data_IF_589876608304
#
_entry.id   IF_589876608304
#
_cell.length_a   1.000
_cell.length_b   1.000
_cell.length_c   1.000
_cell.angle_alpha   90.00
_cell.angle_beta   90.00
_cell.angle_gamma   90.00
#
_symmetry.space_group_name_H-M   'P 1'
#
loop_
_entity.id
_entity.type
_entity.pdbx_description
1 polymer ?
#
# COMPACT_ATOMS: atom_id res chain seq x y z
N UNK A 1 -25.05 10.42 21.43
CA UNK A 1 -24.20 11.21 20.55
C UNK A 1 -23.43 9.87 19.80
N UNK A 2 -23.37 9.81 18.76
CA UNK A 2 -22.44 8.96 17.68
C UNK A 2 -20.81 9.84 17.22
N UNK A 3 -19.76 9.64 17.74
CA UNK A 3 -18.14 9.90 17.14
C UNK A 3 -17.81 8.52 16.37
N UNK A 4 -16.95 8.97 15.08
CA UNK A 4 -16.20 8.40 14.67
C UNK A 4 -14.94 8.40 15.47
N UNK A 5 -14.32 6.88 15.47
CA UNK A 5 -13.10 6.86 16.04
C UNK A 5 -12.08 7.46 15.23
N UNK A 6 -10.41 7.76 15.77
CA UNK A 6 -9.38 8.13 15.05
C UNK A 6 -9.28 6.94 14.65
N UNK A 7 -8.33 7.22 13.29
CA UNK A 7 -8.20 6.21 12.12
C UNK A 7 -6.51 6.45 11.89
N UNK A 8 -5.56 5.82 12.32
CA UNK A 8 -4.15 6.17 12.31
C UNK A 8 -3.73 4.70 11.33
N UNK A 9 -2.79 4.59 10.26
CA UNK A 9 -2.59 4.04 9.94
C UNK A 9 -1.19 3.20 10.17
N UNK A 10 -1.06 1.73 10.21
CA UNK A 10 -0.32 1.18 10.97
C UNK A 10 0.49 0.69 9.70
N UNK A 11 1.70 1.03 10.02
CA UNK A 11 2.97 0.90 9.14
C UNK A 11 3.96 -0.17 9.87
N UNK A 12 4.47 -1.31 8.70
CA UNK A 12 5.20 -1.85 9.07
C UNK A 12 6.49 -1.88 8.38
N UNK A 13 7.65 -1.28 8.81
CA UNK A 13 9.18 -1.37 8.37
C UNK A 13 9.81 -2.38 8.34
N UNK A 14 10.33 -3.22 7.06
CA UNK A 14 10.83 -4.25 6.96
C UNK A 14 12.60 -3.62 6.72
N UNK A 15 13.47 -4.11 7.08
CA UNK A 15 14.74 -3.74 7.32
C UNK A 15 15.52 -4.75 7.11
N UNK A 16 16.54 -4.44 5.73
CA UNK A 16 17.76 -5.43 5.27
C UNK A 16 18.89 -5.07 5.55
N UNK A 17 20.00 -5.54 6.26
CA UNK A 17 21.15 -5.18 6.35
C UNK A 17 21.99 -5.49 5.14
N UNK A 18 22.73 -4.57 4.73
CA UNK A 18 23.96 -5.10 3.51
C UNK A 18 25.54 -4.83 4.19
N UNK A 19 26.10 -6.00 5.08
CA UNK A 19 27.35 -5.89 5.42
C UNK A 19 28.44 -6.22 4.41
N UNK A 20 29.73 -5.85 4.78
CA UNK A 20 30.80 -6.11 3.77
C UNK A 20 31.78 -7.26 4.19
N UNK A 21 32.05 -8.08 4.06
CA UNK A 21 33.24 -8.80 4.59
C UNK A 21 34.22 -8.15 4.78
N UNK A 22 34.52 -8.44 5.80
CA UNK A 22 35.95 -8.06 5.97
C UNK A 22 36.99 -8.44 5.66
N UNK A 23 36.64 -10.23 4.95
CA UNK A 23 38.28 -11.43 4.37
C UNK A 23 37.96 -10.56 3.01
N UNK A 24 37.28 -10.21 2.66
CA UNK A 24 37.37 -9.95 0.63
C UNK A 24 36.29 -8.68 0.21
N UNK A 25 35.88 -7.45 1.00
CA UNK A 25 35.57 -6.87 0.64
C UNK A 25 33.88 -6.80 -0.04
N UNK A 26 33.26 -7.77 -0.12
CA UNK A 26 32.51 -8.25 -0.78
C UNK A 26 30.98 -7.66 -0.13
N UNK A 27 30.08 -6.92 -0.65
CA UNK A 27 28.84 -6.81 0.15
C UNK A 27 27.83 -7.87 0.12
N UNK A 28 27.55 -8.71 1.04
CA UNK A 28 26.44 -9.53 1.39
C UNK A 28 24.92 -8.81 1.92
N UNK A 29 24.12 -8.69 1.38
CA UNK A 29 23.01 -8.50 1.54
C UNK A 29 21.97 -9.79 1.70
N UNK A 30 21.07 -10.06 2.38
CA UNK A 30 20.03 -11.08 2.63
C UNK A 30 18.67 -10.37 1.86
N UNK A 31 18.01 -11.20 1.02
CA UNK A 31 17.05 -11.29 0.41
C UNK A 31 16.17 -11.33 1.30
N UNK A 32 14.57 -9.97 0.99
CA UNK A 32 13.21 -9.97 1.83
C UNK A 32 12.68 -11.11 1.65
N UNK A 33 12.68 -11.92 2.98
CA UNK A 33 11.65 -12.62 2.87
C UNK A 33 10.58 -13.30 2.01
N UNK A 34 10.09 -14.29 1.56
CA UNK A 34 8.87 -14.41 0.76
C UNK A 34 7.51 -13.97 0.95
N UNK A 35 7.32 -14.08 2.88
CA UNK A 35 6.30 -13.97 3.48
C UNK A 35 6.11 -12.03 3.59
N UNK A 36 7.06 -11.34 3.04
CA UNK A 36 6.99 -9.63 3.24
C UNK A 36 6.33 -9.40 1.64
N UNK A 37 5.23 -8.46 1.83
CA UNK A 37 4.69 -7.71 0.42
C UNK A 37 5.95 -7.17 0.04
N UNK A 38 5.47 -7.07 -0.91
CA UNK A 38 6.89 -6.81 -2.02
C UNK A 38 6.10 -5.15 -2.49
N UNK A 39 4.98 -4.43 -1.81
CA UNK A 39 4.60 -3.22 -2.26
C UNK A 39 4.10 -2.62 -0.76
N UNK A 40 3.73 -1.33 -1.24
CA UNK A 40 4.13 -0.38 -0.15
C UNK A 40 2.89 -0.43 0.76
N UNK A 41 0.91 -0.75 0.30
CA UNK A 41 0.07 -1.11 0.57
C UNK A 41 -0.53 -2.00 0.88
N UNK A 42 -1.28 -2.29 1.91
CA UNK A 42 -1.80 -3.50 2.40
C UNK A 42 -3.25 -3.63 1.27
N UNK A 43 -3.67 -5.13 1.80
CA UNK A 43 -5.10 -5.35 1.16
C UNK A 43 -6.21 -4.06 1.83
N UNK A 44 -6.47 -3.57 2.75
CA UNK A 44 -7.25 -2.73 3.18
C UNK A 44 -7.34 -1.41 2.48
N UNK A 45 -6.20 -0.68 1.84
CA UNK A 45 -5.97 0.34 1.22
C UNK A 45 -6.85 0.37 -0.44
N UNK A 46 -6.10 -1.36 -0.97
CA UNK A 46 -6.48 -1.49 -2.25
C UNK A 46 -8.20 -1.70 -2.08
N UNK A 47 -8.97 -2.32 -0.87
CA UNK A 47 -10.23 -2.02 -0.70
C UNK A 47 -10.96 -0.88 -0.71
N UNK A 48 -10.31 -0.18 0.08
CA UNK A 48 -10.67 1.26 0.07
C UNK A 48 -10.90 2.15 -0.93
N UNK A 49 -9.72 1.85 -2.12
CA UNK A 49 -9.60 2.86 -3.19
C UNK A 49 -10.75 2.04 -4.23
N UNK A 50 -10.68 0.73 -4.17
CA UNK A 50 -11.63 0.30 -5.27
C UNK A 50 -13.11 0.84 -4.47
N UNK A 51 -13.19 1.03 -3.22
CA UNK A 51 -14.81 1.70 -2.61
C UNK A 51 -15.10 3.19 -3.27
N UNK A 52 -13.89 3.64 -3.30
CA UNK A 52 -13.93 5.11 -3.64
C UNK A 52 -13.93 5.26 -5.08
N UNK A 53 -13.37 4.32 -5.75
CA UNK A 53 -13.64 4.41 -7.35
C UNK A 53 -14.90 3.74 -7.64
N UNK A 54 -16.03 2.61 -7.12
CA UNK A 54 -17.06 2.56 -7.65
C UNK A 54 -18.32 3.31 -6.81
N UNK A 55 -17.76 3.25 -5.62
CA UNK A 55 -19.24 4.32 -4.97
C UNK A 55 -19.04 5.77 -4.71
N UNK A 56 -17.61 6.38 -4.94
CA UNK A 56 -17.56 7.48 -4.71
C UNK A 56 -17.32 8.24 -6.22
N UNK A 57 -16.99 7.62 -7.31
CA UNK A 57 -16.56 7.72 -8.54
C UNK A 57 -15.79 9.18 -8.47
N UNK A 58 -14.72 9.05 -7.95
CA UNK A 58 -13.78 10.03 -7.73
C UNK A 58 -12.60 10.10 -8.28
N UNK A 59 -12.33 11.50 -8.77
CA UNK A 59 -11.09 11.28 -9.37
C UNK A 59 -10.16 11.08 -8.83
N UNK A 60 -8.57 10.69 -9.14
CA UNK A 60 -7.52 9.98 -8.73
C UNK A 60 -7.28 11.15 -7.24
N UNK A 61 -7.15 12.39 -8.01
CA UNK A 61 -6.47 13.16 -7.08
C UNK A 61 -7.22 13.65 -5.88
N UNK A 62 -8.94 13.42 -6.28
CA UNK A 62 -9.57 13.96 -4.73
C UNK A 62 -9.78 12.44 -3.85
N UNK A 63 -9.56 11.46 -4.45
CA UNK A 63 -8.98 9.97 -3.50
C UNK A 63 -7.72 10.62 -2.94
N UNK A 64 -6.94 10.64 -3.12
CA UNK A 64 -5.25 11.51 -2.90
C UNK A 64 -6.00 12.15 -1.59
N UNK A 65 -6.26 12.85 -1.85
CA UNK A 65 -7.05 14.53 -1.05
C UNK A 65 -7.67 13.58 0.19
N UNK A 66 -8.66 12.59 0.02
CA UNK A 66 -9.25 12.15 1.31
C UNK A 66 -8.29 10.97 1.94
N UNK A 67 -7.75 10.16 1.21
CA UNK A 67 -6.67 9.04 2.05
C UNK A 67 -6.05 9.88 2.84
N UNK A 68 -5.32 11.29 2.38
CA UNK A 68 -4.65 12.43 3.60
C UNK A 68 -5.51 12.81 4.46
N UNK A 69 -6.82 13.16 4.12
CA UNK A 69 -7.71 13.98 5.13
C UNK A 69 -7.92 12.85 6.68
N UNK A 70 -8.48 11.39 5.79
CA UNK A 70 -9.13 10.81 6.52
C UNK A 70 -8.38 9.30 7.37
N UNK A 71 -7.25 9.63 6.58
CA UNK A 71 -5.90 8.26 7.49
C UNK A 71 -4.68 9.01 7.30
N UNK A 72 -4.88 10.01 7.15
CA UNK A 72 -3.03 10.81 7.54
C UNK A 72 -2.30 9.62 6.24
N UNK A 73 -2.85 9.32 4.86
CA UNK A 73 -1.97 8.70 4.27
C UNK A 73 -1.80 8.94 2.67
N UNK A 74 -0.54 9.91 2.66
CA UNK A 74 0.64 10.26 1.86
C UNK A 74 0.40 9.49 0.61
N UNK A 75 -0.53 9.95 -0.42
CA UNK A 75 -0.32 8.59 -1.81
C UNK A 75 -0.47 9.54 -2.78
N UNK A 76 0.61 9.04 -3.75
CA UNK A 76 0.42 9.90 -4.75
C UNK A 76 -0.90 9.19 -6.01
N UNK A 77 -1.01 10.32 -7.08
CA UNK A 77 -2.11 9.69 -7.82
C UNK A 77 -1.78 8.58 -8.62
N UNK A 78 -0.67 8.49 -9.41
CA UNK A 78 -0.02 7.13 -9.59
C UNK A 78 -0.03 5.81 -8.67
N UNK A 79 0.12 5.74 -7.69
CA UNK A 79 -0.19 4.86 -6.48
C UNK A 79 -1.39 4.35 -6.57
N UNK A 80 -2.71 5.30 -6.91
CA UNK A 80 -3.87 5.15 -7.23
C UNK A 80 -4.07 4.16 -7.99
N UNK A 81 -4.09 5.16 -9.44
CA UNK A 81 -3.76 3.93 -10.60
C UNK A 81 -3.63 2.35 -10.04
N UNK A 82 -2.25 2.26 -9.88
CA UNK A 82 -1.69 1.32 -9.68
C UNK A 82 -2.60 0.31 -8.40
N UNK A 83 -3.01 0.75 -7.49
CA UNK A 83 -3.92 0.56 -6.55
C UNK A 83 -5.21 -0.33 -7.28
N UNK A 84 -5.93 0.37 -8.25
CA UNK A 84 -6.85 0.05 -8.74
C UNK A 84 -6.86 -0.82 -9.66
N UNK A 85 -5.80 -1.36 -10.25
CA UNK A 85 -5.19 -1.84 -10.94
C UNK A 85 -4.88 -3.61 -10.36
N UNK A 86 -4.64 -3.50 -9.23
CA UNK A 86 -4.30 -4.80 -8.43
C UNK A 86 -5.89 -5.63 -7.85
N UNK A 87 -6.42 -4.19 -7.49
CA UNK A 87 -8.13 -4.52 -7.17
C UNK A 87 -8.36 -5.52 -8.14
N UNK A 88 -9.03 -4.50 -9.38
CA UNK A 88 -9.43 -5.31 -10.26
C UNK A 88 -9.00 -6.68 -10.65
N UNK A 89 -7.58 -6.88 -10.91
CA UNK A 89 -7.02 -8.25 -11.18
C UNK A 89 -7.29 -9.46 -9.99
N UNK A 90 -7.47 -8.89 -8.80
CA UNK A 90 -7.88 -9.46 -7.55
C UNK A 90 -9.17 -10.38 -7.82
N UNK A 91 -10.21 -9.29 -8.58
CA UNK A 91 -11.66 -9.81 -8.53
C UNK A 91 -11.91 -10.30 -9.78
N UNK A 92 -11.41 -10.40 -10.84
CA UNK A 92 -10.92 -11.25 -11.78
C UNK A 92 -10.48 -13.05 -11.51
N UNK A 93 -10.10 -13.01 -10.87
CA UNK A 93 -9.81 -14.52 -10.34
C UNK A 93 -10.86 -14.95 -9.11
N UNK A 94 -11.72 -14.55 -8.82
CA UNK A 94 -12.67 -14.57 -8.56
C UNK A 94 -13.92 -14.74 -9.23
N UNK A 95 -14.20 -14.56 -10.87
CA UNK A 95 -15.12 -14.79 -11.56
C UNK A 95 -14.86 -15.69 -12.55
N UNK A 96 -13.47 -16.82 -12.39
CA UNK A 96 -12.94 -17.67 -13.22
C UNK A 96 -13.27 -19.22 -11.63
#
# INVERSE_FOLDING_TARGET
>A
MIELPPVVPVVTEHQVHTLECPCRGKLNSVKLPDDVPRGSFGPQVVATVMLLTSLGRLCHRRMAELLSRLYGLDISVGQISRLQRIGQASLQSAHE
#
